data_IF_547592842720
#
_entry.id   IF_547592842720
#
_cell.length_a   1.000
_cell.length_b   1.000
_cell.length_c   1.000
_cell.angle_alpha   90.00
_cell.angle_beta   90.00
_cell.angle_gamma   90.00
#
_symmetry.space_group_name_H-M   'P 1'
#
loop_
_entity.id
_entity.type
_entity.pdbx_description
1 polymer ?
#
# COMPACT_ATOMS: atom_id res chain seq x y z
N UNK A 1 -23.25 26.64 16.95
CA UNK A 1 -23.63 26.05 16.46
C UNK A 1 -23.12 26.09 15.93
N UNK A 2 -23.19 26.18 16.35
CA UNK A 2 -22.78 25.08 15.25
C UNK A 2 -22.69 25.07 14.95
N UNK A 3 -22.81 25.35 15.01
CA UNK A 3 -22.32 24.81 14.10
C UNK A 3 -22.01 24.27 13.54
N UNK A 4 -22.56 25.02 13.68
CA UNK A 4 -22.45 24.38 13.04
C UNK A 4 -21.71 23.82 12.58
N UNK A 5 -22.33 24.56 12.67
CA UNK A 5 -22.02 23.88 12.46
C UNK A 5 -21.86 23.06 11.62
N UNK A 6 -21.83 23.38 10.34
CA UNK A 6 -21.10 22.61 9.14
C UNK A 6 -20.37 21.16 10.06
N UNK A 7 -21.29 20.02 10.08
CA UNK A 7 -20.09 18.90 10.07
C UNK A 7 -18.72 18.47 9.87
N UNK A 8 -18.09 17.91 9.72
CA UNK A 8 -16.64 17.41 9.60
C UNK A 8 -16.77 16.29 8.49
N UNK A 9 -17.88 16.24 7.85
CA UNK A 9 -17.86 15.25 7.19
C UNK A 9 -17.92 13.59 8.35
N UNK A 10 -18.33 12.41 8.01
CA UNK A 10 -18.29 11.26 8.61
C UNK A 10 -17.29 10.43 8.78
N UNK A 11 -17.14 10.33 10.28
CA UNK A 11 -15.46 9.29 10.49
C UNK A 11 -16.06 8.08 9.68
N UNK A 12 -15.09 7.45 8.98
CA UNK A 12 -14.85 6.23 9.00
C UNK A 12 -13.68 5.59 8.80
N UNK A 13 -13.88 4.01 8.70
CA UNK A 13 -13.00 3.16 8.92
C UNK A 13 -12.30 2.03 7.71
N UNK A 14 -10.94 1.85 7.64
CA UNK A 14 -11.27 0.93 6.92
C UNK A 14 -9.99 -0.16 7.19
N UNK A 15 -8.89 -0.79 6.61
CA UNK A 15 -8.22 -1.65 6.79
C UNK A 15 -7.15 -1.74 5.53
N UNK A 16 -5.44 -1.97 5.84
CA UNK A 16 -4.74 -2.16 5.00
C UNK A 16 -3.89 -3.23 5.65
N UNK A 17 -3.09 -3.84 3.79
CA UNK A 17 -2.37 -4.88 4.50
C UNK A 17 -0.94 -4.55 3.59
N UNK A 18 -0.28 -4.73 3.55
CA UNK A 18 0.96 -4.53 2.52
C UNK A 18 1.56 -5.94 2.47
N UNK A 19 1.42 -6.57 1.53
CA UNK A 19 2.34 -8.02 1.15
C UNK A 19 3.11 -8.42 -0.26
N UNK A 20 4.45 -9.14 -0.20
CA UNK A 20 5.22 -9.41 -1.38
C UNK A 20 5.40 -10.88 -1.13
N UNK A 21 4.42 -11.48 -1.42
CA UNK A 21 4.21 -12.90 -0.84
C UNK A 21 5.12 -13.56 -2.58
N UNK A 22 5.21 -12.79 -3.55
CA UNK A 22 5.24 -12.85 -4.98
C UNK A 22 6.92 -12.49 -4.87
N UNK A 23 7.44 -12.03 -4.22
CA UNK A 23 8.80 -11.56 -4.07
C UNK A 23 9.19 -12.59 -3.33
N UNK A 24 8.78 -13.26 -2.20
CA UNK A 24 9.38 -13.99 -1.30
C UNK A 24 9.55 -15.13 -1.71
N UNK A 25 8.54 -15.62 -2.47
CA UNK A 25 8.62 -16.94 -3.19
C UNK A 25 9.76 -17.20 -4.15
N UNK A 26 10.60 -15.89 -4.65
CA UNK A 26 11.83 -15.80 -5.66
C UNK A 26 12.83 -15.76 -5.03
N UNK A 27 12.70 -15.56 -3.93
CA UNK A 27 13.84 -14.65 -2.83
C UNK A 27 15.56 -15.60 -3.14
N UNK A 28 15.29 -16.77 -3.25
CA UNK A 28 16.38 -17.40 -3.47
C UNK A 28 17.13 -17.36 -4.37
N UNK A 29 16.53 -16.40 -5.79
CA UNK A 29 17.13 -16.31 -6.75
C UNK A 29 17.81 -14.61 -6.83
N UNK A 30 17.57 -13.84 -6.07
CA UNK A 30 17.90 -12.34 -5.83
C UNK A 30 19.38 -12.71 -5.25
N UNK A 31 20.20 -12.04 -5.75
CA UNK A 31 21.70 -11.66 -5.28
C UNK A 31 22.11 -10.26 -4.47
N UNK A 32 20.86 -9.60 -4.53
CA UNK A 32 21.57 -8.42 -3.82
C UNK A 32 21.21 -8.38 -3.22
N UNK A 33 21.63 -8.01 -1.94
CA UNK A 33 21.57 -8.40 -0.52
C UNK A 33 20.66 -6.92 -0.06
N UNK A 34 20.85 -5.87 -0.47
CA UNK A 34 19.61 -4.89 -0.50
C UNK A 34 18.34 -5.01 -0.78
N UNK A 35 17.89 -5.64 -1.68
CA UNK A 35 17.08 -5.85 -2.17
C UNK A 35 16.28 -7.37 -1.32
N UNK A 36 17.31 -8.49 -1.01
CA UNK A 36 16.86 -9.30 -0.40
C UNK A 36 16.44 -9.13 1.04
N UNK A 37 17.24 -7.97 1.42
CA UNK A 37 16.96 -7.43 2.86
C UNK A 37 15.68 -6.95 3.18
N UNK A 38 14.85 -6.41 1.98
CA UNK A 38 13.53 -5.59 1.61
C UNK A 38 12.50 -6.97 2.20
N UNK A 39 12.66 -7.66 1.53
CA UNK A 39 11.49 -8.89 1.86
C UNK A 39 11.55 -9.82 2.72
N UNK A 40 10.59 -9.89 3.33
CA UNK A 40 10.60 -10.52 4.29
C UNK A 40 10.36 -11.85 4.35
N UNK A 41 10.71 -12.71 5.10
CA UNK A 41 10.54 -14.42 4.87
C UNK A 41 9.05 -14.66 4.94
N UNK A 42 8.12 -14.00 5.23
CA UNK A 42 6.64 -14.51 5.51
C UNK A 42 6.05 -14.22 4.61
N UNK A 43 6.29 -12.50 3.75
CA UNK A 43 5.73 -11.93 2.74
C UNK A 43 5.33 -10.91 3.23
N UNK A 44 4.78 -10.54 4.62
CA UNK A 44 4.37 -9.40 5.05
C UNK A 44 5.34 -8.09 5.39
N UNK A 45 5.15 -7.01 4.84
CA UNK A 45 5.50 -5.76 5.32
C UNK A 45 4.81 -5.44 6.37
N UNK A 46 3.26 -5.30 6.09
CA UNK A 46 2.50 -4.40 7.41
C UNK A 46 1.02 -5.70 7.24
N UNK A 47 1.17 -5.99 8.89
CA UNK A 47 -0.09 -6.60 8.90
C UNK A 47 -1.06 -6.16 8.96
N UNK A 48 -2.61 -6.44 8.70
CA UNK A 48 -4.05 -6.09 9.01
C UNK A 48 -3.74 -4.85 9.51
N UNK A 49 -4.03 -3.73 9.22
CA UNK A 49 -3.84 -2.69 10.18
C UNK A 49 -5.24 -1.71 9.76
N UNK A 50 -6.19 -0.72 11.02
CA UNK A 50 -7.05 -0.37 10.75
C UNK A 50 -6.89 1.22 10.90
N UNK A 51 -7.49 2.35 9.98
CA UNK A 51 -7.21 3.26 9.71
C UNK A 51 -8.49 3.87 9.86
N UNK A 52 -8.93 4.82 10.22
CA UNK A 52 -10.03 5.72 10.81
C UNK A 52 -9.91 7.29 10.63
N UNK A 53 -10.53 7.96 10.33
CA UNK A 53 -10.82 9.59 10.08
C UNK A 53 -11.79 9.95 8.97
N UNK A 54 -11.60 11.43 8.71
CA UNK A 54 -13.02 11.58 8.27
C UNK A 54 -12.85 11.61 6.85
N UNK A 55 -13.93 11.43 6.13
CA UNK A 55 -14.09 10.83 4.75
C UNK A 55 -13.49 11.87 3.78
N UNK A 56 -13.02 11.25 2.64
CA UNK A 56 -12.65 11.52 1.64
C UNK A 56 -11.15 11.71 1.37
N UNK A 57 -10.73 10.96 2.46
CA UNK A 57 -9.19 10.46 2.09
C UNK A 57 -8.84 9.44 1.13
N UNK A 58 -8.17 8.98 0.78
CA UNK A 58 -7.74 8.12 -0.66
C UNK A 58 -7.29 7.18 -0.02
N UNK A 59 -7.01 6.27 -0.83
CA UNK A 59 -5.58 5.04 -0.80
C UNK A 59 -4.41 5.51 -0.38
N UNK A 60 -4.38 6.24 -0.98
CA UNK A 60 -2.48 6.77 -1.35
C UNK A 60 -2.76 7.44 0.44
N UNK A 61 -4.00 8.57 0.70
CA UNK A 61 -3.34 8.50 2.16
C UNK A 61 -3.42 7.47 3.16
N UNK A 62 -3.98 6.96 2.96
CA UNK A 62 -3.88 5.99 4.14
C UNK A 62 -2.80 5.05 3.94
N UNK A 63 -2.09 4.51 2.84
CA UNK A 63 -0.64 4.00 2.91
C UNK A 63 -0.06 5.06 3.28
N UNK A 64 0.01 6.42 3.38
CA UNK A 64 1.29 7.53 3.76
C UNK A 64 1.39 7.27 5.23
N UNK A 65 -0.57 7.76 5.80
CA UNK A 65 -0.13 7.47 7.69
C UNK A 65 0.19 6.29 7.99
N UNK A 66 0.10 5.46 7.48
CA UNK A 66 0.08 3.74 8.37
C UNK A 66 1.65 3.67 8.20
N UNK A 67 2.13 3.81 7.10
CA UNK A 67 3.61 3.67 6.96
C UNK A 67 4.18 4.42 7.71
N UNK A 68 3.90 5.53 7.95
CA UNK A 68 4.51 6.69 8.56
C UNK A 68 4.21 6.86 10.55
N UNK A 69 3.76 5.83 10.82
CA UNK A 69 3.07 5.92 12.28
C UNK A 69 3.61 4.48 12.42
N UNK A 70 3.90 3.36 11.60
CA UNK A 70 4.49 2.44 12.09
C UNK A 70 5.71 2.17 12.67
N UNK A 71 6.35 1.25 13.73
CA UNK A 71 7.41 1.23 14.28
C UNK A 71 8.30 0.01 13.63
N UNK A 72 9.50 0.18 13.43
CA UNK A 72 9.56 1.39 12.74
C UNK A 72 9.16 1.76 11.50
N UNK A 73 8.92 2.99 11.29
CA UNK A 73 8.73 3.70 9.62
C UNK A 73 9.01 2.51 8.33
N UNK A 74 7.87 2.77 8.11
CA UNK A 74 8.08 1.86 6.60
C UNK A 74 8.16 2.62 5.48
N UNK A 75 9.13 2.85 4.86
CA UNK A 75 9.89 4.20 3.76
C UNK A 75 8.73 3.74 2.64
N UNK A 76 8.27 4.74 2.26
CA UNK A 76 7.69 4.54 0.76
C UNK A 76 7.79 5.98 0.03
N UNK A 77 8.27 5.58 -1.54
CA UNK A 77 8.36 6.34 -2.20
C UNK A 77 7.36 6.60 -3.85
N UNK A 78 6.97 7.85 -3.90
CA UNK A 78 5.84 8.18 -5.17
C UNK A 78 6.36 9.03 -5.68
N UNK A 79 5.98 9.31 -7.08
CA UNK A 79 6.33 10.66 -7.80
C UNK A 79 5.53 11.63 -6.88
N UNK A 80 5.83 12.86 -8.50
CA UNK A 80 5.90 14.09 -6.93
C UNK A 80 4.06 14.57 -6.98
N UNK A 81 3.06 13.75 -8.19
CA UNK A 81 2.04 13.95 -7.63
C UNK A 81 1.16 12.91 -6.97
N UNK A 82 2.42 12.41 -6.51
CA UNK A 82 1.32 10.50 -5.95
C UNK A 82 0.56 9.52 -6.26
N UNK A 83 0.69 9.76 -7.50
CA UNK A 83 -0.03 8.92 -8.16
C UNK A 83 0.20 7.77 -8.52
N UNK A 84 1.74 7.24 -8.41
CA UNK A 84 1.99 6.48 -8.70
C UNK A 84 3.61 5.90 -7.71
N UNK A 85 2.83 4.75 -6.85
CA UNK A 85 4.13 4.36 -5.99
C UNK A 85 5.02 3.23 -6.35
N UNK A 86 6.45 3.75 -5.96
CA UNK A 86 7.47 2.92 -6.68
C UNK A 86 8.07 2.20 -5.73
N UNK A 87 7.90 2.24 -4.53
CA UNK A 87 8.92 1.33 -3.72
C UNK A 87 7.75 1.41 -2.42
N UNK A 88 7.73 0.58 -1.43
CA UNK A 88 7.46 0.01 -0.17
C UNK A 88 8.67 -0.72 0.38
N UNK A 89 9.00 -0.46 1.31
CA UNK A 89 9.84 -1.08 2.40
C UNK A 89 11.26 -1.20 1.67
N UNK A 90 11.56 -0.54 0.95
CA UNK A 90 12.99 -0.25 0.35
C UNK A 90 13.29 -1.54 -1.21
N UNK A 91 11.87 -1.93 -1.32
CA UNK A 91 11.65 -3.16 -2.19
C UNK A 91 10.75 -2.23 -3.36
N UNK A 92 11.38 -1.99 -4.13
CA UNK A 92 11.26 -1.00 -5.91
C UNK A 92 10.49 -2.08 -6.64
N UNK A 93 9.75 -1.25 -7.91
CA UNK A 93 9.81 -1.90 -8.81
C UNK A 93 10.57 -2.33 -9.83
N UNK A 94 10.74 -3.02 -10.51
CA UNK A 94 11.87 -3.70 -11.24
C UNK A 94 13.17 -4.53 -10.30
N UNK A 95 12.85 -4.32 -9.23
CA UNK A 95 13.51 -5.58 -8.44
C UNK A 95 13.84 -6.74 -8.62
N UNK A 96 12.37 -7.25 -9.08
CA UNK A 96 12.50 -8.96 -8.72
C UNK A 96 11.73 -8.97 -10.17
N UNK A 97 12.56 -8.77 -11.45
CA UNK A 97 12.29 -8.62 -12.83
C UNK A 97 11.81 -7.63 -13.27
N UNK A 98 11.91 -7.54 -14.76
CA UNK A 98 11.62 -6.24 -15.30
C UNK A 98 10.09 -6.01 -15.75
N UNK A 99 9.19 -6.12 -15.04
CA UNK A 99 7.70 -6.42 -14.72
C UNK A 99 7.37 -6.23 -13.68
N UNK A 100 8.32 -6.02 -12.29
CA UNK A 100 7.70 -6.11 -11.29
C UNK A 100 7.49 -4.95 -10.67
N UNK A 101 6.69 -4.88 -9.54
CA UNK A 101 6.13 -3.42 -8.55
C UNK A 101 4.65 -3.26 -7.97
N UNK A 102 4.60 -2.57 -7.69
CA UNK A 102 3.40 -2.27 -6.61
C UNK A 102 1.73 -1.65 -7.21
N UNK A 103 1.34 -2.52 -6.58
CA UNK A 103 -0.68 -2.61 -7.40
C UNK A 103 -1.36 -2.78 -6.03
N UNK A 104 -2.51 -2.08 -6.05
CA UNK A 104 -3.52 -2.05 -5.09
C UNK A 104 -4.74 -3.15 -5.41
N UNK A 105 -5.35 -3.31 -4.76
CA UNK A 105 -6.84 -3.69 -4.42
C UNK A 105 -7.68 -3.14 -3.12
N UNK A 106 -8.85 -3.03 -3.42
CA UNK A 106 -9.86 -2.93 -2.48
C UNK A 106 -10.89 -3.87 -2.95
N UNK A 107 -11.16 -4.19 -1.55
CA UNK A 107 -12.49 -5.83 -1.79
C UNK A 107 -11.96 -6.68 -2.35
N UNK A 108 -10.65 -6.66 -2.85
CA UNK A 108 -10.41 -7.91 -3.75
C UNK A 108 -10.37 -7.66 -4.97
N UNK A 109 -10.87 -6.10 -5.36
CA UNK A 109 -10.68 -5.90 -6.94
C UNK A 109 -9.65 -5.04 -6.82
N UNK A 110 -9.79 -5.14 -8.49
CA UNK A 110 -8.37 -4.12 -8.73
C UNK A 110 -9.18 -2.86 -9.76
N UNK A 111 -8.81 -1.87 -8.67
CA UNK A 111 -9.25 -0.85 -9.20
C UNK A 111 -8.71 -0.03 -10.59
N UNK A 112 -9.24 0.53 -11.50
CA UNK A 112 -8.85 1.22 -12.26
C UNK A 112 -8.36 2.60 -12.79
N UNK A 113 -8.02 2.83 -11.26
CA UNK A 113 -7.34 4.32 -11.64
C UNK A 113 -6.42 4.51 -10.33
N UNK A 114 -5.35 5.60 -9.74
CA UNK A 114 -4.42 5.73 -9.27
C UNK A 114 -4.83 5.61 -7.60
N UNK A 115 -4.07 5.45 -6.51
CA UNK A 115 -3.92 5.55 -5.25
C UNK A 115 -4.95 6.49 -4.69
N UNK A 116 -3.81 7.88 -5.26
CA UNK A 116 -4.26 8.84 -4.85
C UNK A 116 -5.81 9.84 -5.48
N UNK A 117 -6.29 9.12 -6.26
CA UNK A 117 -7.83 9.47 -6.55
C UNK A 117 -8.85 8.54 -6.10
N UNK A 118 -8.73 7.16 -5.36
CA UNK A 118 -9.70 6.49 -4.75
C UNK A 118 -9.94 7.05 -3.90
N UNK A 119 -11.08 7.67 -3.38
CA UNK A 119 -12.00 7.68 -2.37
C UNK A 119 -12.34 6.53 -1.68
N UNK A 120 -11.71 6.35 -0.21
CA UNK A 120 -12.09 5.53 0.83
C UNK A 120 -13.71 5.21 1.32
N UNK A 121 -14.15 3.97 1.14
CA UNK A 121 -15.52 3.95 2.17
C UNK A 121 -15.19 3.10 3.14
N UNK A 122 -16.64 3.65 3.83
CA UNK A 122 -16.16 3.04 4.98
C UNK A 122 -16.66 1.23 4.95
N UNK A 123 -15.72 0.60 5.95
CA UNK A 123 -15.24 -0.53 5.75
C UNK A 123 -14.28 -1.23 4.67
N UNK A 124 -14.33 -0.41 3.41
CA UNK A 124 -13.08 -1.13 2.82
C UNK A 124 -11.94 -2.03 2.77
N UNK A 125 -11.40 -2.81 2.43
CA UNK A 125 -10.52 -3.52 2.43
C UNK A 125 -9.27 -3.20 1.78
N UNK A 126 -8.40 -2.64 2.51
CA UNK A 126 -6.99 -2.36 1.23
C UNK A 126 -6.05 -3.27 1.12
N UNK A 127 -5.87 -3.41 0.22
CA UNK A 127 -4.14 -4.48 0.47
C UNK A 127 -3.17 -4.36 -0.69
N UNK A 128 -1.89 -3.74 -0.33
CA UNK A 128 -0.79 -3.38 -1.93
C UNK A 128 0.01 -4.92 -2.08
N UNK A 129 0.51 -5.44 -3.41
CA UNK A 129 0.84 -6.35 -3.16
C UNK A 129 1.74 -6.13 -4.68
N UNK A 130 3.27 -7.07 -3.88
CA UNK A 130 4.08 -6.66 -4.81
C UNK A 130 3.98 -7.63 -6.25
N UNK A 131 3.64 -7.11 -7.20
CA UNK A 131 4.01 -8.52 -8.30
C UNK A 131 5.13 -9.04 -8.84
N UNK A 132 5.39 -9.60 -9.85
CA UNK A 132 6.84 -9.76 -10.18
C UNK A 132 6.80 -10.44 -11.29
N UNK A 133 5.37 -10.32 -12.05
CA UNK A 133 5.16 -10.98 -13.27
C UNK A 133 3.52 -11.02 -13.54
N UNK A 134 3.14 -11.13 -14.79
CA UNK A 134 1.45 -11.13 -15.47
C UNK A 134 0.93 -12.13 -14.67
N UNK A 135 0.09 -12.51 -13.57
CA UNK A 135 -0.65 -13.71 -13.17
C UNK A 135 -0.35 -13.61 -11.85
N UNK A 136 0.86 -13.27 -11.12
CA UNK A 136 0.39 -12.79 -9.70
C UNK A 136 -0.36 -11.71 -9.11
N UNK A 137 -1.22 -11.45 -9.79
CA UNK A 137 -2.40 -10.65 -9.44
C UNK A 137 -3.73 -11.00 -8.78
#
# INVERSE_FOLDING_TARGET
NSQNTRPAGKVISCTIEIRCDNATARKDTITNPGIRDAIPDDGTILEVTTYSGNEGFTVYDVLAAVTAAHNPVIPIVANADRSYVSSINNLSEKNVGPTSGWTYRVNGVLPMMAANQYKVKDGDVIKWIYVCQMGDM
#
